data_IF_589552511387
#
_entry.id   IF_589552511387
#
_cell.length_a   1.000
_cell.length_b   1.000
_cell.length_c   1.000
_cell.angle_alpha   90.00
_cell.angle_beta   90.00
_cell.angle_gamma   90.00
#
_symmetry.space_group_name_H-M   'P 1'
#
loop_
_entity.id
_entity.type
_entity.pdbx_description
1 polymer ?
#
# COMPACT_ATOMS: atom_id res chain seq x y z
N UNK A 1 30.63 -12.50 -48.54
CA UNK A 1 30.53 -11.86 -47.11
C UNK A 1 29.34 -11.39 -46.75
N UNK A 2 28.30 -12.98 -46.86
CA UNK A 2 27.00 -11.93 -46.34
C UNK A 2 26.17 -13.72 -45.51
N UNK A 3 27.20 -13.49 -44.53
CA UNK A 3 27.00 -14.36 -43.00
C UNK A 3 26.97 -13.83 -42.34
N UNK A 4 27.49 -12.41 -41.79
CA UNK A 4 27.38 -11.52 -40.45
C UNK A 4 26.18 -11.00 -39.97
N UNK A 5 25.53 -10.52 -41.20
CA UNK A 5 24.22 -9.49 -40.90
C UNK A 5 22.85 -10.30 -40.32
N UNK A 6 22.75 -11.45 -39.99
CA UNK A 6 21.84 -12.39 -39.64
C UNK A 6 22.13 -12.53 -38.15
N UNK A 7 22.80 -12.20 -37.52
CA UNK A 7 23.04 -12.50 -36.28
C UNK A 7 22.27 -10.85 -35.30
N UNK A 8 22.50 -9.70 -35.92
CA UNK A 8 22.17 -8.71 -35.07
C UNK A 8 20.62 -8.32 -35.18
N UNK A 9 19.47 -9.63 -36.19
CA UNK A 9 18.40 -9.21 -36.59
C UNK A 9 17.15 -9.96 -35.34
N UNK A 10 18.43 -11.33 -34.74
CA UNK A 10 17.66 -12.32 -33.86
C UNK A 10 17.84 -11.72 -32.27
N UNK A 11 18.68 -11.00 -32.30
CA UNK A 11 19.21 -10.44 -30.92
C UNK A 11 18.10 -8.96 -30.45
N UNK A 12 16.96 -8.77 -31.48
CA UNK A 12 16.45 -7.52 -31.37
C UNK A 12 14.92 -7.97 -31.14
N UNK A 13 14.33 -8.87 -31.95
CA UNK A 13 13.26 -9.71 -31.81
C UNK A 13 12.97 -10.07 -30.15
N UNK A 14 14.05 -10.55 -29.47
CA UNK A 14 14.38 -10.88 -27.95
C UNK A 14 13.91 -9.79 -26.89
N UNK A 15 13.34 -8.65 -27.61
CA UNK A 15 13.14 -7.44 -26.60
C UNK A 15 12.11 -7.41 -26.59
N UNK A 16 11.09 -8.82 -26.89
CA UNK A 16 9.67 -8.23 -25.54
C UNK A 16 9.69 -7.45 -24.47
N UNK A 17 8.91 -6.44 -25.11
CA UNK A 17 8.93 -5.22 -23.64
C UNK A 17 8.97 -6.13 -22.71
N UNK A 18 9.77 -5.75 -21.39
CA UNK A 18 9.36 -6.62 -20.36
C UNK A 18 8.21 -6.12 -19.70
N UNK A 19 6.99 -6.91 -19.68
CA UNK A 19 5.90 -6.47 -19.68
C UNK A 19 6.16 -5.78 -17.91
N UNK A 20 5.46 -4.60 -17.57
CA UNK A 20 5.81 -4.08 -15.80
C UNK A 20 5.30 -5.43 -15.23
N UNK A 21 5.88 -5.97 -14.26
CA UNK A 21 5.83 -7.10 -13.45
C UNK A 21 4.35 -6.42 -12.49
N UNK A 22 3.10 -6.93 -12.27
CA UNK A 22 2.31 -7.03 -10.93
C UNK A 22 2.77 -7.72 -10.07
N UNK A 23 2.42 -7.25 -8.95
CA UNK A 23 2.45 -7.80 -7.56
C UNK A 23 0.97 -7.66 -7.24
N UNK A 24 0.04 -8.25 -6.55
CA UNK A 24 -1.11 -8.32 -5.78
C UNK A 24 -0.88 -8.55 -4.63
N UNK A 25 -1.52 -7.67 -3.62
CA UNK A 25 -1.13 -8.01 -2.00
C UNK A 25 -3.08 -8.21 -1.78
N UNK A 26 -2.67 -9.33 -0.96
CA UNK A 26 -4.50 -9.61 -0.60
C UNK A 26 -4.62 -9.90 1.00
N UNK A 27 -5.52 -9.07 1.20
CA UNK A 27 -5.83 -8.83 2.78
C UNK A 27 -6.43 -9.97 3.54
N UNK A 28 -6.07 -10.36 4.56
CA UNK A 28 -6.08 -11.86 5.90
C UNK A 28 -6.44 -10.99 7.13
N UNK A 29 -8.04 -10.82 7.47
CA UNK A 29 -8.01 -10.32 8.53
C UNK A 29 -9.40 -9.61 8.56
N UNK A 30 -9.70 -8.58 8.96
CA UNK A 30 -10.97 -7.24 9.34
C UNK A 30 -10.67 -6.67 7.91
N UNK A 31 -10.02 -6.31 7.32
CA UNK A 31 -10.32 -5.89 5.76
C UNK A 31 -10.21 -6.71 4.57
N UNK A 32 -11.25 -6.63 3.95
CA UNK A 32 -11.07 -7.68 2.57
C UNK A 32 -10.43 -6.92 1.61
N UNK A 33 -10.43 -7.69 0.49
CA UNK A 33 -9.56 -7.52 -1.47
C UNK A 33 -8.37 -7.95 -1.03
N UNK A 34 -8.12 -6.66 -1.44
CA UNK A 34 -6.63 -6.54 -2.52
C UNK A 34 -6.21 -5.07 -3.10
N UNK A 35 -4.86 -4.81 -3.25
CA UNK A 35 -4.18 -3.79 -4.09
C UNK A 35 -3.02 -4.68 -4.90
N UNK A 36 -2.93 -3.77 -6.28
CA UNK A 36 -2.31 -4.28 -7.19
C UNK A 36 -0.75 -3.05 -7.24
N UNK A 37 -0.14 -3.03 -7.26
CA UNK A 37 1.46 -2.51 -7.48
C UNK A 37 2.23 -3.34 -8.23
N UNK A 38 3.02 -2.29 -9.30
CA UNK A 38 4.13 -2.55 -10.28
C UNK A 38 5.13 -2.96 -9.27
N UNK A 39 5.86 -4.02 -10.01
CA UNK A 39 6.93 -4.43 -9.34
C UNK A 39 8.54 -3.29 -9.88
N UNK A 40 8.54 -2.91 -10.59
CA UNK A 40 9.68 -1.87 -11.00
C UNK A 40 9.55 -0.23 -10.37
N UNK A 41 8.27 -0.05 -9.90
CA UNK A 41 8.63 1.15 -9.02
C UNK A 41 7.57 1.60 -8.11
N UNK A 42 7.14 0.22 -7.65
CA UNK A 42 6.02 0.20 -6.50
C UNK A 42 4.99 1.35 -6.63
N UNK A 43 4.59 2.34 -7.89
CA UNK A 43 3.19 2.70 -7.74
C UNK A 43 1.93 1.47 -7.88
N UNK A 44 1.18 2.11 -7.11
CA UNK A 44 -0.19 1.51 -7.24
C UNK A 44 -1.06 1.14 -8.04
N UNK A 45 -1.24 0.23 -9.00
CA UNK A 45 -1.70 0.00 -10.49
C UNK A 45 -3.35 -0.23 -9.88
N UNK A 46 -4.06 -0.58 -8.95
CA UNK A 46 -5.35 -1.04 -8.65
C UNK A 46 -5.66 -1.22 -7.02
N UNK A 47 -6.89 -0.85 -6.51
CA UNK A 47 -6.98 -1.22 -5.12
C UNK A 47 -8.93 -1.25 -4.92
N UNK A 48 -8.93 -2.89 -4.02
CA UNK A 48 -10.26 -2.92 -3.70
C UNK A 48 -10.23 -3.41 -2.38
N UNK A 49 -11.06 -2.31 -1.17
CA UNK A 49 -11.27 -2.85 -0.24
C UNK A 49 -12.74 -3.22 0.44
N UNK A 50 -12.85 -3.87 1.41
CA UNK A 50 -13.70 -3.82 2.32
C UNK A 50 -13.20 -3.58 3.64
N UNK A 51 -13.71 -1.95 4.17
CA UNK A 51 -13.30 -1.80 5.66
C UNK A 51 -14.85 -1.78 6.77
N UNK A 52 -14.56 -2.91 7.28
CA UNK A 52 -15.58 -2.77 8.48
C UNK A 52 -15.81 -1.49 9.13
N UNK A 53 -16.56 -0.26 9.51
CA UNK A 53 -16.94 0.72 10.30
C UNK A 53 -17.49 0.27 11.11
N UNK A 54 -16.89 0.32 12.74
CA UNK A 54 -17.75 -0.08 13.60
C UNK A 54 -18.25 1.07 14.39
N UNK A 55 -19.55 1.10 15.60
CA UNK A 55 -19.73 1.74 15.87
C UNK A 55 -21.14 2.28 15.18
N UNK A 56 -21.30 1.98 14.17
CA UNK A 56 -22.33 2.50 13.12
C UNK A 56 -24.05 2.01 13.85
N UNK A 57 -23.52 0.84 14.69
CA UNK A 57 -24.77 0.47 15.52
C UNK A 57 -26.01 -0.70 14.50
N UNK A 58 -25.07 -0.84 13.62
CA UNK A 58 -25.22 -2.10 12.54
C UNK A 58 -24.08 -2.77 12.20
N UNK A 59 -23.74 -3.76 11.69
CA UNK A 59 -22.78 -4.48 10.48
C UNK A 59 -22.54 -3.03 9.18
N UNK A 60 -21.77 -2.76 8.83
CA UNK A 60 -21.84 -1.70 7.84
C UNK A 60 -20.33 -1.99 7.56
N UNK A 61 -20.04 -2.14 6.02
CA UNK A 61 -18.80 -2.01 5.83
C UNK A 61 -18.73 -1.38 4.57
N UNK A 62 -17.75 -0.18 4.84
CA UNK A 62 -17.44 1.01 3.49
C UNK A 62 -16.54 -0.03 2.53
N UNK A 63 -17.05 0.25 1.31
CA UNK A 63 -16.23 0.17 -0.42
C UNK A 63 -15.70 1.15 -0.81
N UNK A 64 -14.09 0.49 -0.44
CA UNK A 64 -12.86 1.45 -1.20
C UNK A 64 -12.23 1.17 -2.80
N UNK A 65 -12.64 1.52 -3.81
CA UNK A 65 -12.13 1.61 -5.14
C UNK A 65 -12.15 2.90 -5.65
N UNK A 66 -11.22 2.82 -7.02
CA UNK A 66 -11.10 3.61 -7.93
C UNK A 66 -12.28 4.07 -8.26
N UNK A 67 -12.45 5.82 -8.62
CA UNK A 67 -13.67 5.91 -8.72
C UNK A 67 -13.78 7.96 -9.08
N UNK A 68 -14.21 7.95 -10.09
CA UNK A 68 -14.56 9.41 -10.10
C UNK A 68 -15.42 10.61 -10.39
N UNK A 69 -17.05 9.56 -10.11
CA UNK A 69 -17.96 9.97 -9.95
C UNK A 69 -18.53 11.25 -8.39
N UNK A 70 -19.72 11.16 -9.09
CA UNK A 70 -20.09 12.54 -7.40
C UNK A 70 -19.86 11.70 -6.47
N UNK A 71 -18.56 10.87 -5.91
CA UNK A 71 -17.98 10.71 -5.26
C UNK A 71 -16.16 10.19 -6.11
N UNK A 72 -14.89 10.97 -5.59
CA UNK A 72 -13.86 10.61 -5.78
C UNK A 72 -13.01 9.96 -4.95
N UNK A 73 -12.79 8.61 -5.15
CA UNK A 73 -11.82 7.70 -4.39
C UNK A 73 -10.20 7.59 -5.00
N UNK A 74 -9.23 8.30 -4.41
CA UNK A 74 -8.12 8.87 -4.91
C UNK A 74 -7.24 8.63 -3.73
N UNK A 75 -6.08 7.56 -4.61
CA UNK A 75 -4.71 7.70 -3.52
C UNK A 75 -4.16 9.26 -3.57
N UNK A 76 -4.11 9.76 -2.23
CA UNK A 76 -3.31 11.10 -1.99
C UNK A 76 -1.78 11.36 -1.52
N UNK A 77 -1.28 10.18 -0.67
CA UNK A 77 -0.62 9.37 -0.71
C UNK A 77 0.47 8.05 -0.31
N UNK A 78 1.67 8.28 -0.65
CA UNK A 78 2.13 7.04 -0.66
C UNK A 78 3.94 6.87 -0.49
N UNK A 79 4.43 6.02 0.51
CA UNK A 79 5.60 5.71 0.63
C UNK A 79 5.74 4.17 1.43
N UNK A 80 7.43 3.86 1.01
CA UNK A 80 8.38 2.99 1.31
C UNK A 80 8.90 2.47 2.77
N UNK A 81 8.64 1.45 3.42
CA UNK A 81 10.24 1.05 4.33
C UNK A 81 10.93 0.01 3.59
N UNK A 82 9.95 -0.80 2.63
CA UNK A 82 11.19 -1.80 1.97
C UNK A 82 11.94 -1.11 0.65
N UNK A 83 13.22 -1.69 0.52
CA UNK A 83 14.38 -1.38 -0.41
C UNK A 83 13.96 -2.00 -1.46
N UNK A 84 13.37 -3.25 -1.17
CA UNK A 84 13.19 -4.11 -2.59
C UNK A 84 11.64 -5.39 -2.15
N UNK A 85 11.08 -5.76 -3.22
CA UNK A 85 9.92 -6.38 -3.04
C UNK A 85 9.06 -6.66 -2.08
N UNK A 86 8.73 -5.11 -1.52
CA UNK A 86 7.79 -4.96 -0.08
C UNK A 86 6.43 -4.09 -1.13
N UNK A 87 5.85 -4.17 -0.06
CA UNK A 87 4.15 -3.34 -0.39
C UNK A 87 4.51 -1.87 -0.20
N UNK A 88 4.11 -1.03 -1.11
CA UNK A 88 3.49 0.57 -0.74
C UNK A 88 2.70 0.75 0.33
N UNK A 89 3.17 1.81 1.45
CA UNK A 89 2.45 2.12 1.96
C UNK A 89 1.24 2.94 1.35
N UNK A 90 -0.02 3.47 1.52
CA UNK A 90 -0.85 4.67 0.95
C UNK A 90 -1.83 5.25 1.70
N UNK A 91 -2.17 6.14 1.16
CA UNK A 91 -3.43 7.33 1.52
C UNK A 91 -3.93 6.91 0.83
N UNK A 92 -5.86 7.26 1.34
CA UNK A 92 -6.93 7.60 0.23
C UNK A 92 -7.87 8.03 0.98
N UNK A 93 -8.16 9.36 0.08
CA UNK A 93 -9.38 9.87 0.15
C UNK A 93 -10.27 9.55 -0.23
N UNK A 94 -11.58 9.08 0.08
CA UNK A 94 -12.58 9.11 -0.34
C UNK A 94 -14.08 10.08 0.06
N UNK A 95 -14.63 10.58 -1.03
CA UNK A 95 -15.79 10.95 -0.98
C UNK A 95 -17.09 11.10 -1.40
N UNK A 96 -17.09 9.38 -1.20
CA UNK A 96 -18.76 9.08 -1.95
C UNK A 96 -19.86 9.88 -1.61
N UNK A 97 -19.98 10.45 -2.70
CA UNK A 97 -21.75 11.06 -3.09
C UNK A 97 -21.46 12.31 -1.93
N UNK A 98 -20.58 12.92 -1.46
CA UNK A 98 -20.88 14.03 -0.11
C UNK A 98 -21.41 12.91 1.06
N UNK A 99 -22.60 11.81 1.20
CA UNK A 99 -23.05 11.19 1.89
C UNK A 99 -22.01 10.76 2.72
N UNK A 100 -20.34 10.63 2.36
CA UNK A 100 -19.84 9.74 3.48
C UNK A 100 -18.41 10.02 2.71
N UNK A 101 -17.72 10.55 3.78
CA UNK A 101 -16.12 11.02 3.29
C UNK A 101 -15.11 10.42 4.13
N UNK A 102 -14.04 9.57 3.81
CA UNK A 102 -13.33 8.70 4.34
C UNK A 102 -11.55 9.25 4.19
N UNK A 103 -11.17 9.20 5.12
CA UNK A 103 -9.87 9.51 4.81
C UNK A 103 -8.95 7.57 5.58
N UNK A 104 -8.41 6.92 4.96
CA UNK A 104 -7.86 5.88 4.80
C UNK A 104 -6.68 6.03 4.60
N UNK A 105 -5.76 5.09 6.17
CA UNK A 105 -4.31 5.32 5.87
C UNK A 105 -3.97 3.46 6.27
N UNK A 106 -2.77 3.06 5.38
CA UNK A 106 -2.41 1.64 5.43
C UNK A 106 -0.93 1.56 5.54
N UNK A 107 -0.15 1.04 6.67
CA UNK A 107 1.39 1.03 6.56
C UNK A 107 1.33 -0.64 6.61
N UNK A 108 2.49 -0.70 6.26
CA UNK A 108 3.12 -2.65 6.06
C UNK A 108 3.99 -3.07 6.83
N UNK A 109 4.47 -3.64 7.36
CA UNK A 109 5.78 -4.09 8.33
C UNK A 109 5.87 -5.68 8.13
N UNK A 110 7.34 -6.10 8.13
CA UNK A 110 7.56 -7.53 8.24
C UNK A 110 7.59 -7.70 10.45
N UNK A 111 7.06 -9.21 10.26
CA UNK A 111 7.42 -9.23 11.66
C UNK A 111 9.07 -10.44 11.52
N UNK A 112 9.35 -10.57 12.69
CA UNK A 112 10.71 -11.24 12.79
C UNK A 112 10.42 -12.82 12.27
N UNK A 113 9.50 -13.23 11.54
CA UNK A 113 9.53 -14.85 11.09
C UNK A 113 9.25 -14.54 9.51
N UNK A 114 9.40 -13.05 9.03
CA UNK A 114 9.09 -13.06 7.50
C UNK A 114 7.61 -12.66 7.03
N UNK A 115 6.72 -12.79 8.23
CA UNK A 115 5.23 -12.54 8.05
C UNK A 115 4.98 -11.39 7.66
N UNK A 116 4.41 -11.18 6.37
CA UNK A 116 3.82 -9.51 6.23
C UNK A 116 2.29 -8.99 6.74
N UNK A 117 2.44 -7.68 7.83
CA UNK A 117 1.39 -7.03 8.73
C UNK A 117 0.79 -5.64 7.66
N UNK A 118 -0.29 -5.62 8.02
CA UNK A 118 -1.05 -4.01 7.77
C UNK A 118 -1.10 -3.52 9.27
N UNK A 119 -1.13 -2.38 9.48
CA UNK A 119 -2.03 -1.76 10.34
C UNK A 119 -2.78 -0.78 9.33
N UNK A 120 -4.12 -0.53 9.40
CA UNK A 120 -4.89 0.59 8.85
C UNK A 120 -5.90 1.04 9.61
N UNK A 121 -5.57 2.12 9.27
CA UNK A 121 -6.12 3.35 9.99
C UNK A 121 -7.05 4.17 9.26
N UNK A 122 -8.82 4.38 9.61
CA UNK A 122 -9.89 4.94 9.21
C UNK A 122 -10.34 6.07 10.03
N UNK A 123 -10.81 7.58 9.15
CA UNK A 123 -11.94 8.52 10.21
C UNK A 123 -12.47 8.60 8.53
N UNK A 124 -13.96 8.42 9.00
CA UNK A 124 -15.21 8.76 7.75
C UNK A 124 -16.30 9.21 8.54
N UNK A 125 -16.85 10.22 7.96
CA UNK A 125 -18.20 10.93 8.39
C UNK A 125 -18.63 10.59 7.46
N UNK A 126 -20.25 9.73 7.96
CA UNK A 126 -21.18 9.22 7.32
C UNK A 126 -22.89 9.65 7.67
N UNK A 127 -23.50 10.19 6.57
CA UNK A 127 -25.26 10.40 6.80
C UNK A 127 -25.84 9.29 7.21
N UNK A 128 -26.25 9.39 8.56
CA UNK A 128 -27.10 7.98 8.71
C UNK A 128 -28.85 8.56 8.70
N UNK A 129 -29.51 8.24 8.22
CA UNK A 129 -31.20 8.40 8.68
C UNK A 129 -31.51 7.68 9.63
N UNK A 130 -32.29 8.25 10.52
CA UNK A 130 -32.13 7.35 12.55
C UNK A 130 -33.85 8.11 12.50
N UNK A 131 -34.80 7.10 12.89
CA UNK A 131 -36.02 7.54 13.75
C UNK A 131 -35.84 9.05 14.57
N UNK A 132 -35.08 9.39 15.04
CA UNK A 132 -34.26 10.31 15.89
C UNK A 132 -34.09 11.13 15.66
N UNK A 133 -33.91 11.62 14.06
CA UNK A 133 -33.29 12.35 13.20
C UNK A 133 -32.18 11.95 12.19
N UNK A 134 -31.53 12.58 11.27
CA UNK A 134 -30.55 12.18 9.91
C UNK A 134 -29.86 13.57 10.50
N UNK A 135 -28.48 13.01 10.33
CA UNK A 135 -27.27 13.57 10.28
C UNK A 135 -25.91 12.98 9.94
N UNK A 136 -25.20 13.74 9.57
CA UNK A 136 -23.91 12.93 9.92
C UNK A 136 -23.55 12.86 11.01
N UNK A 137 -22.59 11.39 11.65
CA UNK A 137 -21.94 10.82 12.54
C UNK A 137 -20.48 10.76 12.26
N UNK A 138 -19.33 10.82 13.25
CA UNK A 138 -17.90 10.54 12.53
C UNK A 138 -17.43 9.43 13.48
N UNK A 139 -16.91 8.38 12.40
CA UNK A 139 -16.39 6.89 13.06
C UNK A 139 -14.92 7.08 12.78
N UNK A 140 -14.06 6.49 13.48
CA UNK A 140 -12.64 6.32 13.64
C UNK A 140 -12.07 4.79 13.89
N UNK A 141 -11.12 4.36 13.52
CA UNK A 141 -10.44 2.79 14.30
C UNK A 141 -9.53 2.56 13.65
N UNK A 142 -8.95 1.58 14.27
CA UNK A 142 -8.04 1.11 13.25
C UNK A 142 -8.23 -0.69 13.24
N UNK A 143 -7.62 -1.61 12.06
CA UNK A 143 -7.65 -2.44 11.48
C UNK A 143 -6.12 -2.81 11.65
N UNK A 144 -6.16 -4.36 12.00
CA UNK A 144 -5.25 -5.15 11.95
C UNK A 144 -4.98 -6.42 11.30
N UNK A 145 -3.86 -7.23 10.47
CA UNK A 145 -4.47 -8.68 9.68
C UNK A 145 -2.68 -8.79 9.31
N UNK A 146 -2.91 -9.69 8.39
CA UNK A 146 -1.91 -10.11 7.67
C UNK A 146 -2.37 -9.85 6.00
N UNK A 147 -1.15 -9.81 4.98
CA UNK A 147 -1.08 -9.43 3.93
C UNK A 147 0.27 -10.50 3.24
N UNK A 148 -0.98 -11.46 2.41
CA UNK A 148 -0.29 -11.98 1.31
C UNK A 148 0.07 -12.09 -0.21
N UNK A 149 1.71 -12.18 -0.74
CA UNK A 149 1.63 -11.88 -2.05
C UNK A 149 0.83 -12.48 -2.66
N UNK A 150 0.21 -12.75 -3.71
CA UNK A 150 -0.38 -13.17 -4.97
C UNK A 150 0.24 -12.86 -6.00
N UNK A 151 -0.33 -13.81 -6.98
CA UNK A 151 -0.20 -13.18 -8.50
C UNK A 151 -1.47 -12.91 -9.46
N UNK A 152 -1.38 -12.51 -10.04
CA UNK A 152 -2.24 -11.44 -10.64
C UNK A 152 -3.05 -12.10 -11.77
N UNK A 153 -4.05 -12.34 -12.34
CA UNK A 153 -4.74 -13.43 -13.23
C UNK A 153 -4.09 -12.60 -14.85
N UNK A 154 -3.36 -13.46 -15.48
CA UNK A 154 -3.10 -13.25 -17.19
C UNK A 154 -3.96 -11.77 -17.61
N UNK A 155 -5.07 -12.18 -17.73
CA UNK A 155 -5.96 -11.77 -18.52
C UNK A 155 -6.49 -10.42 -18.18
N UNK A 156 -5.55 -10.11 -16.59
CA UNK A 156 -6.04 -8.68 -15.85
C UNK A 156 -4.98 -8.00 -15.68
N UNK A 157 -3.47 -8.55 -15.41
CA UNK A 157 -2.46 -8.07 -16.26
C UNK A 157 -2.07 -7.69 -17.68
N UNK A 158 -2.98 -8.29 -18.81
CA UNK A 158 -2.77 -7.71 -19.83
C UNK A 158 -3.69 -6.33 -20.21
N UNK A 159 -4.66 -6.24 -19.32
CA UNK A 159 -5.71 -5.15 -19.39
C UNK A 159 -5.65 -4.05 -18.81
N UNK A 160 -4.58 -4.47 -17.57
CA UNK A 160 -3.77 -3.15 -17.03
C UNK A 160 -2.90 -2.31 -18.07
N UNK A 161 -1.66 -3.19 -18.87
CA UNK A 161 -0.74 -3.12 -19.76
C UNK A 161 -1.67 -2.31 -20.80
N UNK A 162 -2.74 -2.76 -21.04
CA UNK A 162 -3.41 -2.16 -22.36
C UNK A 162 -3.93 -0.73 -21.90
N UNK A 163 -4.54 -0.53 -20.80
CA UNK A 163 -4.76 1.02 -20.11
C UNK A 163 -3.57 1.51 -19.42
N UNK A 164 -2.47 1.48 -19.97
CA UNK A 164 -1.25 2.11 -19.56
C UNK A 164 -0.66 1.80 -18.19
N UNK A 165 -1.16 1.21 -17.08
CA UNK A 165 -0.67 0.34 -16.32
C UNK A 165 -1.77 0.11 -15.21
N UNK A 166 -2.68 0.99 -14.84
CA UNK A 166 -3.50 1.19 -13.92
C UNK A 166 -5.03 0.98 -14.33
N UNK A 167 -5.53 0.64 -13.39
CA UNK A 167 -7.62 0.86 -13.19
C UNK A 167 -7.70 1.85 -13.21
N UNK A 168 -8.72 2.16 -14.35
CA UNK A 168 -9.44 3.71 -14.25
C UNK A 168 -9.27 4.45 -12.89
N UNK A 169 -8.66 5.26 -13.18
CA UNK A 169 -8.93 6.17 -11.90
C UNK A 169 -7.82 6.33 -11.07
N UNK A 170 -6.85 5.63 -11.34
CA UNK A 170 -6.05 5.23 -10.25
C UNK A 170 -4.77 6.43 -11.03
N UNK A 171 -4.51 7.34 -10.01
CA UNK A 171 -2.86 8.15 -10.56
C UNK A 171 -1.87 7.66 -10.45
N UNK A 172 -1.10 7.54 -10.77
CA UNK A 172 0.43 7.17 -10.74
C UNK A 172 1.05 8.06 -9.50
N UNK A 173 1.36 7.32 -8.78
CA UNK A 173 2.44 8.27 -7.49
C UNK A 173 3.80 7.36 -6.99
N UNK A 174 4.52 7.34 -7.39
CA UNK A 174 5.46 6.58 -6.76
C UNK A 174 6.33 6.52 -5.61
N UNK A 175 6.27 5.88 -4.91
CA UNK A 175 6.56 5.81 -3.13
C UNK A 175 7.91 6.05 -3.02
N UNK A 176 7.77 7.14 -2.08
CA UNK A 176 9.33 7.44 -1.64
C UNK A 176 9.70 6.52 -0.52
N UNK A 177 10.99 5.74 -0.22
CA UNK A 177 11.25 5.65 1.04
C UNK A 177 11.35 6.22 1.74
N UNK A 178 11.35 6.07 3.01
CA UNK A 178 11.49 6.73 4.09
C UNK A 178 11.80 6.31 5.31
N UNK A 179 13.02 5.13 4.95
CA UNK A 179 13.91 4.52 6.08
C UNK A 179 13.25 3.04 6.44
N UNK A 180 14.00 2.21 7.58
CA UNK A 180 13.27 1.10 7.84
C UNK A 180 12.05 1.34 8.59
N UNK A 181 11.23 0.14 8.99
CA UNK A 181 10.18 0.19 10.02
C UNK A 181 10.71 -0.41 11.02
N UNK A 182 12.02 -0.20 11.48
CA UNK A 182 12.26 -0.89 12.81
C UNK A 182 12.77 0.05 13.75
N UNK A 183 12.23 -0.37 14.76
CA UNK A 183 12.48 -0.35 16.38
C UNK A 183 14.11 -0.49 16.60
N UNK A 184 15.35 0.71 16.75
CA UNK A 184 16.74 -0.07 16.86
C UNK A 184 16.71 -1.56 17.58
N UNK A 185 17.11 -1.92 16.61
CA UNK A 185 17.38 -3.65 17.37
C UNK A 185 18.17 -3.26 18.93
N UNK A 186 17.68 -3.18 20.02
CA UNK A 186 17.91 -3.86 21.33
C UNK A 186 20.14 -3.75 21.58
N UNK A 187 20.46 -4.18 20.51
CA UNK A 187 21.84 -4.47 20.28
C UNK A 187 22.41 -3.21 19.36
N UNK A 188 21.92 -2.29 18.83
CA UNK A 188 22.18 -0.69 18.02
C UNK A 188 22.09 -0.48 19.25
N UNK A 189 21.23 0.13 20.07
CA UNK A 189 21.02 0.59 21.61
C UNK A 189 21.88 0.34 22.60
N UNK A 190 22.53 -0.96 22.63
CA UNK A 190 23.35 -1.23 23.48
C UNK A 190 25.01 -1.31 23.15
N UNK A 191 24.75 -1.26 21.49
CA UNK A 191 26.23 -0.65 21.08
C UNK A 191 26.34 1.33 21.03
N UNK A 192 25.30 1.58 21.03
CA UNK A 192 25.71 3.61 21.25
C UNK A 192 25.54 3.48 22.83
N UNK A 193 25.43 2.94 23.74
CA UNK A 193 25.04 2.56 25.46
C UNK A 193 26.45 2.96 25.74
N UNK A 194 27.36 1.57 25.14
CA UNK A 194 28.14 1.13 25.57
C UNK A 194 29.34 2.19 25.30
N UNK A 195 28.94 2.60 24.02
CA UNK A 195 30.50 3.73 23.04
C UNK A 195 30.00 5.09 24.26
N UNK A 196 28.95 5.29 24.80
CA UNK A 196 28.86 6.49 25.61
C UNK A 196 29.47 6.10 27.02
N UNK A 197 29.16 4.89 27.48
CA UNK A 197 29.78 4.66 28.64
C UNK A 197 31.56 4.24 28.27
N UNK A 198 31.97 4.27 27.34
CA UNK A 198 33.04 3.86 27.48
C UNK A 198 33.72 5.61 27.14
N UNK A 199 33.10 6.25 26.72
CA UNK A 199 33.93 7.88 26.46
C UNK A 199 33.77 8.20 27.80
N UNK A 200 32.69 8.04 28.75
CA UNK A 200 32.50 8.77 29.75
C UNK A 200 33.78 8.57 30.83
N UNK A 201 34.01 6.96 30.79
CA UNK A 201 34.82 6.07 31.72
C UNK A 201 36.52 6.56 30.97
N UNK A 202 36.84 7.56 30.26
CA UNK A 202 38.05 7.35 29.32
C UNK A 202 37.93 8.69 29.59
N UNK A 203 37.03 9.84 29.98
CA UNK A 203 37.67 10.84 30.68
C UNK A 203 37.83 11.08 32.23
N UNK A 204 37.28 9.79 33.05
CA UNK A 204 37.56 9.81 34.19
C UNK A 204 38.99 9.73 34.67
N UNK A 205 40.38 9.03 33.74
CA UNK A 205 41.61 9.01 33.83
C UNK A 205 42.58 10.27 33.38
N UNK A 206 41.90 11.35 33.48
CA UNK A 206 42.57 12.54 33.12
C UNK A 206 42.87 13.40 34.34
#
# INVERSE_FOLDING_TARGET
>A
MIRKMMVVAAGLLGALPAWAGYVQYNFNGPLTGYFVQHDTDGSIADFRFGVPIQGVGRPFQMSLSPQWSEGSTRITAVSTHFLQDGPTNFSIYSDFGGDQTTWFGITFAYDPSGILYYTADYASSIYLARPEGSGFESFSGTHRGTVSRGTLEPAYEQWLDYNGGYQEHVSRIVPQYIGPNEVPEPASLALLGLGLAGLAASRRKR
#
